data_IF_869483424902
#
_entry.id   IF_869483424902
#
_cell.length_a   1.000
_cell.length_b   1.000
_cell.length_c   1.000
_cell.angle_alpha   90.00
_cell.angle_beta   90.00
_cell.angle_gamma   90.00
#
_symmetry.space_group_name_H-M   'P 1'
#
loop_
_entity.id
_entity.type
_entity.pdbx_description
1 polymer ?
#
# COMPACT_ATOMS: atom_id res chain seq x y z
N UNK A 1 -20.46 16.56 27.90
CA UNK A 1 -18.52 16.16 27.94
C UNK A 1 -19.17 14.71 28.21
N UNK A 2 -18.56 13.82 27.33
CA UNK A 2 -18.34 12.18 27.64
C UNK A 2 -16.71 12.06 26.47
N UNK A 3 -15.76 12.57 27.21
CA UNK A 3 -14.61 12.14 26.39
C UNK A 3 -14.64 10.65 26.05
N UNK A 4 -14.15 9.84 24.81
CA UNK A 4 -14.40 8.49 24.46
C UNK A 4 -12.93 7.87 25.36
N UNK A 5 -12.98 6.50 25.85
CA UNK A 5 -12.13 6.69 26.78
C UNK A 5 -10.61 6.20 25.66
N UNK A 6 -9.95 6.91 25.78
CA UNK A 6 -8.82 6.48 25.10
C UNK A 6 -8.24 4.93 25.63
N UNK A 7 -7.28 3.89 25.43
CA UNK A 7 -7.93 2.60 24.76
C UNK A 7 -6.69 2.19 26.07
N UNK A 8 -7.63 2.03 27.31
CA UNK A 8 -6.69 1.41 28.36
C UNK A 8 -5.87 0.15 28.17
N UNK A 9 -4.81 0.33 28.08
CA UNK A 9 -3.72 -0.47 27.98
C UNK A 9 -3.85 -1.19 29.41
N UNK A 10 -3.34 -2.23 29.94
CA UNK A 10 -2.82 -2.47 31.04
C UNK A 10 -1.59 -2.47 31.48
N UNK A 11 -1.75 -1.70 32.10
CA UNK A 11 -0.39 -0.59 32.88
C UNK A 11 0.59 -2.04 33.70
N UNK A 12 1.90 -1.74 32.90
CA UNK A 12 2.65 -2.13 33.17
C UNK A 12 3.45 -3.68 33.14
N UNK A 13 3.31 -4.04 32.02
CA UNK A 13 4.08 -4.95 31.31
C UNK A 13 5.45 -3.99 30.01
N UNK A 14 6.92 -3.84 30.88
CA UNK A 14 7.36 -2.94 29.74
C UNK A 14 7.49 -3.64 28.19
N UNK A 15 7.49 -3.34 27.19
CA UNK A 15 7.95 -3.76 25.41
C UNK A 15 8.87 -4.18 25.64
N UNK A 16 9.31 -5.13 25.13
CA UNK A 16 10.62 -5.95 25.27
C UNK A 16 11.23 -5.94 23.79
N UNK A 17 12.50 -5.47 23.63
CA UNK A 17 12.74 -5.35 22.28
C UNK A 17 12.27 -6.26 21.31
N UNK A 18 12.50 -7.65 21.57
CA UNK A 18 11.89 -8.36 20.60
C UNK A 18 10.91 -9.01 20.40
N UNK A 19 9.68 -7.85 21.23
CA UNK A 19 8.50 -7.92 20.40
C UNK A 19 8.49 -6.85 19.59
N UNK A 20 9.09 -5.81 19.65
CA UNK A 20 9.25 -4.11 18.42
C UNK A 20 9.98 -4.87 17.30
N UNK A 21 10.85 -5.85 17.31
CA UNK A 21 11.33 -6.66 16.37
C UNK A 21 10.00 -7.66 15.56
N UNK A 22 9.55 -8.75 16.67
CA UNK A 22 8.80 -9.71 15.60
C UNK A 22 7.78 -8.63 14.93
N UNK A 23 7.08 -7.50 15.74
CA UNK A 23 6.27 -6.56 14.82
C UNK A 23 6.57 -6.24 13.61
N UNK A 24 8.00 -5.70 13.48
CA UNK A 24 8.45 -5.15 12.53
C UNK A 24 9.40 -6.52 11.17
N UNK A 25 9.41 -7.56 11.76
CA UNK A 25 9.47 -8.98 10.85
C UNK A 25 7.63 -9.41 10.06
N UNK A 26 6.69 -8.83 10.20
CA UNK A 26 5.55 -8.78 9.72
C UNK A 26 5.61 -7.77 8.25
N UNK A 27 6.17 -6.75 8.55
CA UNK A 27 6.15 -5.17 7.91
C UNK A 27 7.06 -5.96 6.65
N UNK A 28 8.61 -6.70 7.22
CA UNK A 28 8.98 -7.90 5.81
C UNK A 28 8.45 -8.85 5.23
N UNK A 29 7.26 -9.15 5.74
CA UNK A 29 6.73 -10.38 5.16
C UNK A 29 5.67 -9.54 4.19
N UNK A 30 5.07 -8.64 4.68
CA UNK A 30 3.96 -7.60 3.73
C UNK A 30 4.65 -6.97 2.36
N UNK A 31 5.98 -6.66 2.77
CA UNK A 31 6.59 -5.90 1.56
C UNK A 31 6.60 -6.87 0.19
N UNK A 32 7.34 -8.19 0.91
CA UNK A 32 7.23 -9.52 -0.17
C UNK A 32 6.20 -10.20 -1.25
N UNK A 33 4.74 -9.97 -0.45
CA UNK A 33 3.72 -10.10 -0.68
C UNK A 33 3.28 -8.72 -1.97
N UNK A 34 3.37 -7.62 -1.49
CA UNK A 34 3.01 -6.62 -2.35
C UNK A 34 4.32 -6.36 -3.28
N UNK A 35 5.34 -6.65 -3.40
CA UNK A 35 6.21 -6.66 -4.69
C UNK A 35 6.03 -7.45 -5.47
N UNK A 36 6.21 -8.66 -4.37
CA UNK A 36 6.07 -10.11 -5.67
C UNK A 36 4.05 -9.99 -6.93
N UNK A 37 3.53 -9.91 -6.17
CA UNK A 37 1.84 -10.46 -6.12
C UNK A 37 1.22 -9.35 -6.89
N UNK A 38 1.58 -7.79 -6.20
CA UNK A 38 0.74 -6.73 -6.29
C UNK A 38 1.54 -6.48 -7.38
N UNK A 39 3.17 -5.92 -7.78
CA UNK A 39 3.80 -4.90 -8.18
C UNK A 39 4.19 -5.58 -9.28
N UNK A 40 4.81 -6.86 -9.16
CA UNK A 40 6.30 -7.14 -9.83
C UNK A 40 5.85 -8.36 -10.34
N UNK A 41 5.73 -9.31 -10.45
CA UNK A 41 5.48 -10.45 -10.76
C UNK A 41 4.12 -11.56 -11.52
N UNK A 42 3.23 -11.29 -10.34
CA UNK A 42 1.73 -12.27 -10.65
C UNK A 42 0.74 -11.11 -11.49
N UNK A 43 1.27 -9.66 -11.29
CA UNK A 43 -0.27 -8.61 -12.10
C UNK A 43 0.28 -8.98 -13.62
N UNK A 44 1.65 -9.15 -13.60
CA UNK A 44 2.24 -9.00 -15.65
C UNK A 44 1.91 -9.59 -16.00
N UNK A 45 1.87 -11.27 -15.38
CA UNK A 45 2.18 -12.21 -15.00
C UNK A 45 0.14 -12.38 -15.14
N UNK A 46 -0.63 -11.84 -14.90
CA UNK A 46 -1.98 -12.38 -14.63
C UNK A 46 -2.42 -11.68 -16.33
N UNK A 47 -2.37 -10.02 -16.51
CA UNK A 47 -2.69 -9.36 -17.59
C UNK A 47 -2.36 -10.04 -18.84
N UNK A 48 -0.83 -10.13 -19.16
CA UNK A 48 -0.10 -10.95 -19.99
C UNK A 48 -0.58 -13.24 -20.67
N UNK A 49 -0.92 -13.23 -19.33
CA UNK A 49 -1.32 -15.00 -19.44
C UNK A 49 -1.74 -15.39 -18.84
N UNK A 50 -2.59 -15.11 -18.23
CA UNK A 50 -3.81 -15.51 -17.29
C UNK A 50 -5.05 -15.01 -18.29
N UNK A 51 -5.06 -13.87 -18.32
CA UNK A 51 -5.67 -13.15 -19.24
C UNK A 51 -6.01 -13.02 -20.66
N UNK A 52 -4.14 -13.51 -20.88
CA UNK A 52 -4.16 -13.79 -22.35
C UNK A 52 -3.88 -12.10 -22.95
N UNK A 53 -3.53 -11.52 -22.94
CA UNK A 53 -3.20 -10.09 -23.24
C UNK A 53 -4.12 -9.48 -23.84
N UNK A 54 -5.58 -9.55 -23.52
CA UNK A 54 -7.15 -9.18 -23.84
C UNK A 54 -6.93 -7.71 -23.93
N UNK A 55 -7.47 -6.96 -24.70
CA UNK A 55 -7.71 -5.55 -23.91
C UNK A 55 -8.51 -4.91 -22.98
N UNK A 56 -9.73 -6.19 -22.72
CA UNK A 56 -10.21 -6.20 -20.60
C UNK A 56 -8.92 -6.34 -20.10
N UNK A 57 -7.67 -6.99 -20.28
CA UNK A 57 -6.93 -7.86 -19.58
C UNK A 57 -6.33 -6.88 -17.97
N UNK A 58 -6.02 -5.51 -18.51
CA UNK A 58 -5.54 -4.67 -17.49
C UNK A 58 -6.70 -3.95 -16.46
N UNK A 59 -7.76 -4.03 -17.41
CA UNK A 59 -9.10 -3.65 -16.72
C UNK A 59 -9.62 -4.51 -15.60
N UNK A 60 -9.62 -5.87 -15.81
CA UNK A 60 -10.04 -6.83 -15.39
C UNK A 60 -9.06 -7.01 -13.77
N UNK A 61 -7.68 -6.81 -14.07
CA UNK A 61 -6.69 -6.85 -13.13
C UNK A 61 -7.09 -5.69 -11.85
N UNK A 62 -7.27 -4.60 -12.48
CA UNK A 62 -7.58 -3.25 -11.75
C UNK A 62 -9.24 -3.40 -10.94
N UNK A 63 -10.14 -4.42 -11.81
CA UNK A 63 -11.28 -4.50 -11.11
C UNK A 63 -11.31 -5.83 -9.68
N UNK A 64 -10.93 -6.48 -10.03
CA UNK A 64 -10.52 -7.70 -8.97
C UNK A 64 -9.46 -7.11 -7.72
N UNK A 65 -8.28 -6.05 -7.89
CA UNK A 65 -7.71 -5.37 -6.74
C UNK A 65 -8.72 -4.45 -6.26
N UNK A 66 -9.51 -3.69 -6.89
CA UNK A 66 -10.82 -2.73 -6.53
C UNK A 66 -11.70 -3.26 -5.86
N UNK A 67 -12.09 -4.95 -6.01
CA UNK A 67 -13.49 -5.44 -5.12
C UNK A 67 -12.52 -5.80 -4.25
N UNK A 68 -11.23 -6.44 -4.33
CA UNK A 68 -10.20 -6.72 -3.35
C UNK A 68 -10.20 -5.53 -1.71
N UNK A 69 -9.86 -4.61 -2.12
CA UNK A 69 -10.11 -3.02 -1.03
C UNK A 69 -11.26 -3.00 -0.74
N UNK A 70 -12.78 -2.89 -1.88
CA UNK A 70 -13.86 -2.50 -1.42
C UNK A 70 -14.24 -3.28 -0.13
N UNK A 71 -14.00 -4.88 -0.06
CA UNK A 71 -14.44 -5.83 0.47
C UNK A 71 -13.78 -5.32 1.92
N UNK A 72 -12.62 -4.92 2.28
CA UNK A 72 -11.47 -4.14 3.17
C UNK A 72 -12.05 -3.51 3.94
N UNK A 73 -12.51 -2.48 3.34
CA UNK A 73 -13.09 -1.34 3.62
C UNK A 73 -14.31 -1.42 4.33
N UNK A 74 -15.18 -2.41 4.02
CA UNK A 74 -16.41 -2.74 4.79
C UNK A 74 -15.59 -3.94 5.58
N UNK A 75 -15.14 -4.77 5.74
CA UNK A 75 -14.76 -6.06 6.74
C UNK A 75 -14.00 -5.22 7.56
N UNK A 76 -12.96 -4.82 7.29
CA UNK A 76 -12.20 -4.19 8.40
C UNK A 76 -12.51 -3.55 9.45
N UNK A 77 -12.94 -2.34 9.52
CA UNK A 77 -13.78 -1.62 10.83
C UNK A 77 -14.37 -2.47 11.17
N UNK A 78 -15.63 -3.41 10.89
CA UNK A 78 -16.10 -4.78 11.40
C UNK A 78 -15.35 -5.63 12.45
N UNK A 79 -14.58 -6.03 12.28
CA UNK A 79 -13.54 -7.06 12.41
C UNK A 79 -12.67 -6.05 13.42
N UNK A 80 -12.15 -4.94 13.04
CA UNK A 80 -11.50 -3.98 13.89
C UNK A 80 -11.91 -3.88 15.83
N UNK A 81 -13.70 -3.60 15.13
CA UNK A 81 -14.41 -3.64 16.41
C UNK A 81 -14.77 -4.75 17.40
N UNK A 82 -14.98 -5.41 16.59
CA UNK A 82 -15.40 -7.24 17.31
C UNK A 82 -13.72 -7.31 17.80
N UNK A 83 -12.91 -7.08 17.43
CA UNK A 83 -11.43 -7.45 17.88
C UNK A 83 -10.87 -6.99 19.19
N UNK A 84 -11.26 -5.19 19.14
CA UNK A 84 -11.13 -4.52 20.42
C UNK A 84 -11.91 -4.77 21.39
N UNK A 85 -12.85 -5.12 21.39
CA UNK A 85 -14.43 -5.89 22.10
C UNK A 85 -13.39 -7.13 23.01
N UNK A 86 -12.92 -7.92 22.13
CA UNK A 86 -12.77 -9.40 22.58
C UNK A 86 -11.10 -9.43 23.25
N UNK A 87 -10.43 -8.29 23.13
CA UNK A 87 -9.13 -8.42 22.58
C UNK A 87 -8.71 -9.79 22.03
N UNK A 88 -8.85 -9.69 20.52
CA UNK A 88 -8.98 -10.93 19.64
C UNK A 88 -7.69 -10.62 18.46
N UNK A 89 -7.28 -9.32 18.34
CA UNK A 89 -6.16 -8.75 17.43
C UNK A 89 -5.24 -9.92 17.22
N UNK A 90 -4.77 -10.47 17.55
CA UNK A 90 -3.67 -11.24 17.27
C UNK A 90 -4.29 -12.56 16.90
N UNK A 91 -5.62 -12.65 17.19
CA UNK A 91 -6.10 -14.15 16.56
C UNK A 91 -6.98 -13.57 15.00
N UNK A 92 -7.36 -12.57 14.84
CA UNK A 92 -7.48 -11.94 13.78
C UNK A 92 -6.66 -12.00 12.90
N UNK A 93 -5.39 -11.09 13.41
CA UNK A 93 -4.24 -11.46 12.66
C UNK A 93 -3.85 -12.73 11.78
N UNK A 94 -3.76 -13.98 12.68
CA UNK A 94 -3.12 -15.33 13.01
C UNK A 94 -4.40 -15.67 11.42
N UNK A 95 -5.61 -15.56 11.42
CA UNK A 95 -6.48 -15.90 10.75
C UNK A 95 -5.82 -15.20 9.19
N UNK A 96 -5.96 -13.85 9.17
CA UNK A 96 -5.52 -13.21 8.11
C UNK A 96 -4.36 -13.37 7.45
N UNK A 97 -3.06 -13.81 8.26
CA UNK A 97 -2.06 -14.41 8.17
C UNK A 97 -1.98 -15.71 6.97
N UNK A 98 -2.78 -16.83 8.00
CA UNK A 98 -3.03 -18.42 7.31
C UNK A 98 -3.85 -18.24 6.32
N UNK A 99 -5.04 -17.00 6.23
CA UNK A 99 -5.49 -17.33 4.70
C UNK A 99 -4.89 -16.55 3.74
N UNK A 100 -3.96 -15.49 4.23
CA UNK A 100 -3.12 -15.03 2.95
C UNK A 100 -2.25 -16.15 2.38
N UNK A 101 -1.14 -17.05 3.28
CA UNK A 101 -0.45 -17.69 2.72
C UNK A 101 -1.39 -18.72 2.33
N UNK A 102 -1.90 -19.28 2.33
CA UNK A 102 -3.15 -20.64 1.78
C UNK A 102 -3.73 -20.26 0.51
N UNK A 103 -4.67 -19.36 0.39
CA UNK A 103 -4.40 -18.47 -0.71
C UNK A 103 -3.87 -18.12 -1.64
N UNK A 104 -2.15 -17.56 -1.29
CA UNK A 104 -0.98 -16.74 -2.02
C UNK A 104 -0.81 -18.53 -2.62
N UNK A 105 -0.42 -19.64 -1.91
CA UNK A 105 -0.03 -20.87 -2.48
C UNK A 105 -0.83 -21.59 -3.60
N UNK A 106 -2.90 -21.53 -3.02
CA UNK A 106 -3.52 -21.79 -3.92
C UNK A 106 -3.45 -21.24 -5.28
N UNK A 107 -2.92 -20.10 -5.52
CA UNK A 107 -2.84 -19.32 -6.52
C UNK A 107 -1.63 -20.07 -7.91
N UNK A 108 -0.50 -21.10 -6.98
CA UNK A 108 0.52 -21.59 -7.79
C UNK A 108 0.21 -22.75 -8.71
N UNK A 109 -0.60 -23.64 -8.27
CA UNK A 109 -1.34 -24.49 -9.44
C UNK A 109 -2.20 -24.27 -10.38
N UNK A 110 -3.41 -22.97 -10.57
CA UNK A 110 -4.09 -22.45 -10.96
C UNK A 110 -3.02 -21.22 -11.76
N UNK A 111 -2.27 -20.52 -11.28
CA UNK A 111 -1.10 -20.41 -12.22
C UNK A 111 -0.52 -21.00 -13.57
N UNK A 112 -0.13 -22.11 -12.91
CA UNK A 112 0.83 -23.34 -14.26
C UNK A 112 -0.51 -23.43 -15.04
N UNK A 113 -1.45 -23.45 -14.77
CA UNK A 113 -3.10 -23.82 -16.20
C UNK A 113 -2.89 -22.57 -17.07
N UNK A 114 -2.03 -21.51 -17.18
CA UNK A 114 -2.26 -20.47 -17.43
C UNK A 114 -4.00 -19.51 -17.67
N UNK A 115 -4.48 -18.93 -18.55
CA UNK A 115 -5.70 -19.15 -18.99
C UNK A 115 -6.83 -19.72 -18.29
N UNK A 116 -6.89 -21.50 -18.62
CA UNK A 116 -7.97 -21.91 -18.10
C UNK A 116 -8.21 -21.64 -17.04
N UNK A 117 -7.93 -21.12 -15.75
CA UNK A 117 -8.54 -20.86 -14.76
C UNK A 117 -8.72 -19.75 -14.13
N UNK A 118 -9.01 -18.90 -15.54
CA UNK A 118 -9.17 -17.19 -15.39
C UNK A 118 -10.10 -16.88 -13.91
N UNK A 119 -11.64 -17.07 -13.89
CA UNK A 119 -12.25 -16.71 -12.86
C UNK A 119 -11.82 -17.36 -11.54
N UNK A 120 -11.32 -18.28 -11.49
CA UNK A 120 -10.62 -18.95 -10.05
C UNK A 120 -9.56 -18.31 -9.72
N UNK A 121 -8.27 -18.12 -10.73
CA UNK A 121 -7.84 -17.10 -10.08
C UNK A 121 -7.92 -15.57 -9.70
N UNK A 122 -8.86 -15.10 -10.18
CA UNK A 122 -9.57 -13.95 -9.75
C UNK A 122 -10.12 -13.70 -8.50
N UNK A 123 -11.31 -14.91 -8.37
CA UNK A 123 -11.46 -15.19 -6.86
C UNK A 123 -10.48 -15.63 -5.66
N UNK A 124 -9.39 -16.50 -6.01
CA UNK A 124 -8.17 -16.97 -5.21
C UNK A 124 -7.42 -15.72 -4.74
N UNK A 125 -7.13 -14.95 -5.88
CA UNK A 125 -6.35 -13.54 -6.15
C UNK A 125 -7.31 -12.34 -4.91
N UNK A 126 -8.55 -12.25 -4.70
CA UNK A 126 -9.27 -11.31 -4.38
C UNK A 126 -9.21 -11.65 -2.72
N UNK A 127 -9.11 -13.54 -2.47
CA UNK A 127 -9.19 -13.82 -0.64
C UNK A 127 -7.74 -13.56 -0.56
N UNK A 128 -6.97 -14.12 -1.63
CA UNK A 128 -5.66 -13.46 -0.84
C UNK A 128 -5.30 -11.98 -0.76
N UNK A 129 -5.58 -10.83 -1.18
CA UNK A 129 -5.30 -9.71 -1.35
C UNK A 129 -6.45 -9.16 -0.08
N UNK A 130 -7.47 -9.64 0.14
CA UNK A 130 -8.17 -9.23 1.27
C UNK A 130 -7.84 -9.85 2.37
N UNK A 131 -6.68 -10.69 2.98
CA UNK A 131 -6.23 -11.40 3.98
C UNK A 131 -5.08 -10.47 4.22
N UNK A 132 -4.50 -10.34 2.80
CA UNK A 132 -3.10 -9.46 2.99
C UNK A 132 -3.74 -8.42 3.62
N UNK A 133 -4.26 -7.58 2.87
CA UNK A 133 -4.94 -6.17 3.72
C UNK A 133 -5.61 -6.20 5.17
N UNK A 134 -6.37 -7.26 5.58
CA UNK A 134 -6.65 -7.35 7.15
C UNK A 134 -5.63 -7.48 7.71
N UNK A 135 -4.07 -8.54 7.40
CA UNK A 135 -2.90 -8.36 8.13
C UNK A 135 -2.11 -6.91 7.92
N UNK A 136 -2.06 -6.20 6.84
CA UNK A 136 -1.42 -5.06 7.42
C UNK A 136 -2.20 -3.93 8.19
N UNK A 137 -4.25 -4.39 8.07
CA UNK A 137 -4.69 -3.24 9.28
C UNK A 137 -3.95 -3.96 10.54
N UNK A 138 -4.65 -5.24 10.97
CA UNK A 138 -4.26 -5.57 12.58
C UNK A 138 -2.80 -5.80 12.78
N UNK A 139 -1.87 -5.90 11.77
CA UNK A 139 -0.42 -5.42 12.53
C UNK A 139 -0.03 -3.62 13.03
N UNK A 140 -0.76 -2.57 11.86
CA UNK A 140 -1.07 -1.60 12.48
C UNK A 140 -1.54 -1.28 13.75
N UNK A 141 -2.15 -2.01 13.83
CA UNK A 141 -3.50 -1.87 15.18
C UNK A 141 -2.39 -2.11 16.50
N UNK A 142 -1.14 -2.77 16.57
CA UNK A 142 -0.52 -2.88 17.44
C UNK A 142 0.53 -2.18 18.13
N UNK A 143 0.73 -1.02 16.89
CA UNK A 143 1.88 0.16 16.85
C UNK A 143 1.70 1.11 18.41
N UNK A 144 0.33 1.25 19.04
CA UNK A 144 -0.04 1.98 19.83
C UNK A 144 0.28 1.06 21.17
N UNK A 145 0.53 -0.35 21.36
CA UNK A 145 0.80 -1.26 22.49
C UNK A 145 1.83 -1.11 22.69
N UNK A 146 2.73 -1.01 21.16
CA UNK A 146 4.33 -1.36 21.31
C UNK A 146 5.99 0.21 21.52
N UNK A 147 4.76 1.34 21.22
CA UNK A 147 5.64 2.31 21.54
C UNK A 147 4.41 3.49 22.35
N UNK A 148 5.04 4.62 22.96
CA UNK A 148 4.34 5.88 23.25
C UNK A 148 4.29 6.68 22.52
N UNK A 149 3.49 7.62 22.83
CA UNK A 149 3.47 8.99 21.76
C UNK A 149 4.98 9.55 20.78
N UNK A 150 5.92 9.77 21.51
CA UNK A 150 7.30 9.90 21.74
C UNK A 150 8.30 9.00 20.47
N UNK A 151 8.04 7.48 20.91
CA UNK A 151 8.75 6.51 20.31
C UNK A 151 8.03 5.75 19.34
N UNK A 152 6.64 6.35 18.99
CA UNK A 152 5.58 5.48 17.90
C UNK A 152 6.47 5.61 16.54
N UNK A 153 6.85 7.01 16.24
CA UNK A 153 7.36 7.10 14.75
C UNK A 153 8.40 6.25 14.58
N UNK A 154 9.05 6.42 15.54
CA UNK A 154 10.82 5.53 15.31
C UNK A 154 10.45 4.19 15.19
N UNK A 155 9.67 3.70 16.40
CA UNK A 155 9.16 2.44 16.07
C UNK A 155 8.64 1.88 14.39
N UNK A 156 7.81 2.87 13.88
CA UNK A 156 6.89 2.28 12.50
C UNK A 156 8.28 2.90 11.37
N UNK A 157 8.66 3.35 11.88
CA UNK A 157 10.17 3.79 10.58
C UNK A 157 11.36 2.27 10.51
N UNK A 158 11.33 1.71 11.62
CA UNK A 158 11.72 0.11 12.12
C UNK A 158 10.82 -0.66 11.14
N UNK A 159 9.85 -0.56 11.30
CA UNK A 159 8.86 -1.63 10.05
C UNK A 159 9.28 -1.45 9.18
N UNK A 160 9.21 -0.06 8.53
CA UNK A 160 9.31 0.33 7.10
C UNK A 160 10.96 0.03 6.40
N UNK A 161 11.43 -0.34 7.39
CA UNK A 161 12.87 -0.14 6.52
C UNK A 161 13.03 -1.90 6.62
N UNK A 162 12.59 -2.55 7.89
CA UNK A 162 12.40 -3.93 7.54
C UNK A 162 11.71 -4.48 6.34
N UNK A 163 10.47 -3.62 6.45
CA UNK A 163 9.96 -3.75 5.14
C UNK A 163 10.30 -3.54 3.67
N UNK A 164 11.33 -2.64 3.21
CA UNK A 164 12.17 -2.30 1.93
C UNK A 164 13.25 -3.59 1.98
N UNK A 165 13.72 -3.92 2.88
CA UNK A 165 14.59 -4.87 3.12
C UNK A 165 13.85 -6.37 3.01
N UNK A 166 12.78 -6.87 3.10
CA UNK A 166 11.65 -7.76 2.77
C UNK A 166 11.17 -7.49 1.26
N UNK A 167 11.22 -6.47 1.05
CA UNK A 167 10.20 -6.11 -0.28
C UNK A 167 11.75 -7.06 -1.33
N UNK A 168 12.69 -6.17 -1.33
CA UNK A 168 14.07 -6.13 -1.99
C UNK A 168 14.53 -8.18 -1.90
N UNK A 169 14.57 -8.79 -0.57
CA UNK A 169 15.15 -10.11 -0.74
C UNK A 169 14.04 -10.86 -1.21
N UNK A 170 12.77 -10.86 -1.05
CA UNK A 170 12.04 -11.84 -2.01
C UNK A 170 12.57 -11.55 -3.27
N UNK A 171 12.04 -10.07 -3.62
CA UNK A 171 11.84 -9.67 -5.03
C UNK A 171 13.61 -10.58 -5.47
N UNK A 172 14.53 -10.43 -5.12
CA UNK A 172 15.55 -10.90 -5.23
C UNK A 172 15.92 -12.64 -5.59
N UNK A 173 15.23 -13.24 -4.41
CA UNK A 173 15.02 -14.49 -4.66
C UNK A 173 14.12 -14.69 -5.93
N UNK A 174 12.94 -14.43 -6.19
CA UNK A 174 12.13 -14.48 -7.51
C UNK A 174 13.23 -14.36 -8.85
N UNK A 175 13.94 -13.21 -8.78
CA UNK A 175 14.64 -12.73 -9.94
C UNK A 175 15.25 -13.25 -10.18
N UNK A 176 16.73 -14.06 -9.16
CA UNK A 176 17.12 -15.76 -9.53
C UNK A 176 16.42 -16.80 -9.98
N UNK A 177 15.20 -17.18 -9.33
CA UNK A 177 15.12 -18.13 -10.12
C UNK A 177 13.78 -18.09 -11.36
N UNK A 178 13.34 -16.62 -11.68
CA UNK A 178 13.33 -16.48 -13.34
C UNK A 178 14.32 -16.54 -13.92
N UNK A 179 15.64 -15.81 -13.86
CA UNK A 179 16.73 -15.40 -14.49
C UNK A 179 17.30 -17.00 -14.96
N UNK A 180 17.03 -17.81 -14.23
CA UNK A 180 17.62 -19.64 -13.99
C UNK A 180 16.58 -20.64 -15.06
N UNK A 181 15.52 -20.27 -14.79
CA UNK A 181 14.58 -20.75 -15.63
C UNK A 181 14.57 -20.36 -16.84
N UNK A 182 14.52 -18.81 -17.41
CA UNK A 182 14.19 -18.09 -18.37
C UNK A 182 15.38 -18.35 -19.40
N UNK A 183 16.51 -18.60 -18.68
CA UNK A 183 17.68 -19.62 -19.43
C UNK A 183 17.98 -20.98 -19.18
N UNK A 184 16.79 -21.67 -18.95
CA UNK A 184 16.76 -23.35 -19.54
C UNK A 184 15.69 -23.13 -20.14
N UNK A 185 15.19 -22.18 -21.01
CA UNK A 185 14.38 -22.08 -21.83
C UNK A 185 12.61 -22.21 -21.15
N UNK A 186 12.29 -22.47 -20.25
CA UNK A 186 11.37 -22.50 -19.19
C UNK A 186 10.22 -21.30 -19.78
N UNK A 187 8.84 -21.16 -20.09
CA UNK A 187 8.08 -20.46 -19.93
C UNK A 187 7.43 -20.23 -18.76
N UNK A 188 6.82 -18.55 -18.64
CA UNK A 188 6.27 -17.79 -17.56
C UNK A 188 5.22 -18.98 -16.45
N UNK A 189 4.53 -19.99 -17.29
CA UNK A 189 3.44 -20.85 -16.78
C UNK A 189 4.54 -21.91 -15.62
N UNK A 190 5.50 -21.87 -15.89
CA UNK A 190 6.04 -22.89 -15.40
C UNK A 190 7.00 -22.24 -14.30
N UNK A 191 7.38 -21.04 -14.21
CA UNK A 191 8.37 -20.55 -12.87
C UNK A 191 7.44 -19.65 -12.16
N UNK A 192 6.80 -18.98 -12.86
CA UNK A 192 5.71 -17.72 -11.78
C UNK A 192 5.26 -18.95 -10.47
N UNK A 193 4.53 -20.11 -11.02
CA UNK A 193 3.86 -20.67 -9.43
C UNK A 193 5.00 -20.71 -8.75
N UNK A 194 6.12 -21.05 -9.04
CA UNK A 194 7.00 -21.41 -7.73
C UNK A 194 7.76 -19.64 -7.35
N UNK A 195 7.11 -18.89 -8.05
CA UNK A 195 7.74 -17.18 -7.33
C UNK A 195 6.70 -17.12 -6.31
N UNK A 196 4.91 -17.59 -6.82
CA UNK A 196 3.97 -17.55 -5.57
C UNK A 196 4.24 -18.14 -4.31
N UNK A 197 4.78 -19.69 -4.66
CA UNK A 197 5.03 -20.38 -3.59
C UNK A 197 6.27 -20.16 -2.84
N UNK A 198 7.13 -19.72 -3.38
CA UNK A 198 8.08 -18.78 -2.36
C UNK A 198 7.66 -17.26 -1.45
N UNK A 199 7.26 -16.88 -2.58
CA UNK A 199 6.63 -15.40 -1.21
C UNK A 199 5.54 -16.20 -0.23
N UNK A 200 4.40 -16.96 -0.56
CA UNK A 200 4.12 -17.24 0.49
C UNK A 200 4.83 -18.31 1.80
N UNK A 201 5.92 -19.00 1.07
CA UNK A 201 6.98 -19.70 2.14
C UNK A 201 7.49 -18.30 2.93
N UNK A 202 7.55 -17.46 2.61
CA UNK A 202 8.83 -16.36 3.04
C UNK A 202 8.03 -15.38 4.11
N UNK A 203 6.51 -15.13 3.29
CA UNK A 203 5.29 -14.35 4.23
C UNK A 203 5.04 -15.30 5.41
N UNK A 204 5.28 -16.83 5.31
CA UNK A 204 4.44 -17.65 6.58
C UNK A 204 5.99 -17.49 7.58
N UNK A 205 7.27 -18.01 7.09
CA UNK A 205 8.13 -17.74 8.06
C UNK A 205 8.37 -16.58 8.74
N UNK A 206 8.65 -15.23 7.57
CA UNK A 206 8.81 -13.90 8.22
C UNK A 206 7.68 -13.35 9.25
N UNK A 207 6.41 -13.66 9.17
CA UNK A 207 5.35 -13.52 10.26
C UNK A 207 5.37 -14.44 11.27
N UNK A 208 6.06 -15.76 11.66
CA UNK A 208 5.84 -16.64 12.58
C UNK A 208 6.29 -15.63 13.95
N UNK A 209 7.40 -14.80 13.79
CA UNK A 209 8.00 -14.36 14.97
C UNK A 209 6.72 -13.32 16.04
N UNK A 210 6.31 -12.94 15.31
CA UNK A 210 4.85 -11.76 15.80
C UNK A 210 4.09 -12.92 16.39
N UNK A 211 3.85 -14.27 16.21
CA UNK A 211 2.72 -15.17 16.56
C UNK A 211 3.34 -15.54 17.77
N UNK A 212 4.93 -15.22 18.14
CA UNK A 212 5.56 -15.95 19.24
C UNK A 212 6.17 -15.35 20.41
N UNK A 213 6.24 -13.88 19.56
CA UNK A 213 6.71 -12.66 20.62
C UNK A 213 5.82 -11.61 20.91
N UNK A 214 4.92 -11.45 20.07
CA UNK A 214 4.33 -10.49 20.61
C UNK A 214 2.66 -10.88 21.31
N UNK A 215 3.18 -9.74 22.61
CA UNK A 215 1.95 -10.12 22.99
C UNK A 215 0.84 -9.05 23.18
N UNK A 216 -0.69 -9.59 23.22
CA UNK A 216 -1.63 -8.13 22.99
C UNK A 216 -1.82 -7.78 24.57
N UNK A 217 -2.03 -6.48 24.57
CA UNK A 217 -2.22 -5.89 26.03
C UNK A 217 -3.56 -5.19 26.06
N UNK A 218 -4.43 -5.05 24.47
CA UNK A 218 -5.87 -4.58 25.12
C UNK A 218 -6.57 -5.94 25.88
N UNK A 219 -7.00 -4.75 27.09
CA UNK A 219 -8.11 -5.74 28.01
C UNK A 219 -9.94 -5.82 26.95
N UNK A 220 -10.32 -6.72 27.15
CA UNK A 220 -11.72 -6.84 26.50
C UNK A 220 -12.42 -6.17 27.27
N UNK A 221 -13.30 -4.95 26.44
CA UNK A 221 -14.64 -4.18 26.48
C UNK A 221 -15.82 -4.80 26.30
N UNK A 222 -16.15 -5.72 27.48
CA UNK A 222 -17.76 -6.33 27.42
C UNK A 222 -18.92 -5.48 26.74
N UNK A 223 -19.04 -4.11 27.74
CA UNK A 223 -20.13 -2.98 27.59
C UNK A 223 -20.08 -2.28 26.53
N UNK A 224 -19.61 -1.34 25.82
CA UNK A 224 -19.65 -0.35 24.76
C UNK A 224 -20.70 -1.28 23.49
N UNK A 225 -22.08 -0.60 23.73
CA UNK A 225 -23.14 -1.08 22.51
C UNK A 225 -22.77 -0.66 21.29
N UNK A 226 -23.14 -1.62 20.21
CA UNK A 226 -22.35 -1.77 18.90
C UNK A 226 -22.73 -0.69 18.44
N UNK A 227 -21.71 0.68 18.61
CA UNK A 227 -22.12 1.57 17.64
C UNK A 227 -21.42 1.36 16.05
N UNK A 228 -22.96 1.32 15.43
CA UNK A 228 -22.95 1.30 14.45
C UNK A 228 -21.32 1.81 13.17
N UNK A 229 -20.44 0.81 12.99
CA UNK A 229 -19.25 1.12 12.45
C UNK A 229 -19.78 2.44 10.89
N UNK A 230 -20.85 2.35 10.61
CA UNK A 230 -21.59 3.42 9.52
C UNK A 230 -21.62 4.91 10.41
N UNK A 231 -22.31 5.00 11.68
CA UNK A 231 -22.62 5.87 12.70
C UNK A 231 -20.94 6.72 13.30
N UNK A 232 -20.01 5.69 13.17
CA UNK A 232 -18.73 6.24 13.57
C UNK A 232 -18.33 6.47 12.76
N UNK A 233 -18.04 6.45 11.21
CA UNK A 233 -17.54 6.96 10.38
C UNK A 233 -18.48 8.43 9.75
N UNK A 234 -19.84 8.10 9.89
CA UNK A 234 -20.07 9.55 9.53
C UNK A 234 -20.15 10.02 10.27
N UNK A 235 -19.77 10.38 12.06
CA UNK A 235 -19.31 11.20 12.98
C UNK A 235 -17.49 11.34 12.40
N UNK A 236 -16.50 11.06 12.02
CA UNK A 236 -15.65 11.12 11.83
C UNK A 236 -15.53 12.27 10.69
N UNK A 237 -16.26 11.51 9.68
CA UNK A 237 -16.78 12.98 8.13
C UNK A 237 -17.37 14.15 8.71
N UNK A 238 -18.13 14.85 9.62
CA UNK A 238 -18.89 15.03 9.97
C UNK A 238 -17.86 16.56 10.91
N UNK A 239 -16.84 15.34 11.95
CA UNK A 239 -15.62 15.95 12.45
C UNK A 239 -14.92 16.69 11.45
N UNK A 240 -14.41 16.49 10.06
CA UNK A 240 -13.47 16.80 9.42
C UNK A 240 -14.44 17.91 8.71
N UNK A 241 -15.52 18.46 8.98
CA UNK A 241 -16.05 19.73 8.33
C UNK A 241 -15.41 21.00 9.32
N UNK A 242 -15.20 20.92 10.54
CA UNK A 242 -14.78 21.71 11.41
C UNK A 242 -13.22 21.93 11.24
N UNK A 243 -12.36 21.33 9.96
CA UNK A 243 -11.41 21.51 9.42
C UNK A 243 -10.95 21.43 8.30
N UNK A 244 -11.39 22.36 7.39
CA UNK A 244 -10.80 22.60 6.35
C UNK A 244 -9.69 22.52 5.41
N UNK A 245 -8.92 23.12 5.83
CA UNK A 245 -7.36 22.93 5.35
C UNK A 245 -7.07 21.27 5.10
N UNK A 246 -7.54 20.21 6.76
CA UNK A 246 -7.31 19.28 6.40
C UNK A 246 -8.25 18.23 5.70
N UNK A 247 -9.70 19.28 5.58
CA UNK A 247 -10.63 17.95 4.47
C UNK A 247 -10.14 18.55 2.97
N UNK A 248 -9.75 19.74 2.93
CA UNK A 248 -8.75 20.37 1.51
C UNK A 248 -7.62 19.26 1.18
N UNK A 249 -6.75 18.96 1.69
CA UNK A 249 -5.38 17.91 1.67
C UNK A 249 -6.33 16.58 1.36
N UNK A 250 -7.29 16.30 2.28
CA UNK A 250 -7.62 14.85 1.61
C UNK A 250 -7.93 15.01 0.40
N UNK A 251 -8.58 15.60 -0.31
CA UNK A 251 -9.28 15.82 -1.69
C UNK A 251 -7.63 15.88 -2.57
N UNK A 252 -6.91 16.66 -2.09
CA UNK A 252 -5.55 16.36 -2.51
C UNK A 252 -4.99 15.26 -2.58
N UNK A 253 -4.94 14.61 -1.71
CA UNK A 253 -4.03 13.13 -0.96
C UNK A 253 -5.17 12.04 -1.83
N UNK A 254 -6.44 12.33 -2.36
CA UNK A 254 -7.33 11.13 -2.59
C UNK A 254 -6.91 11.49 -4.50
N UNK A 255 -6.58 12.38 -5.35
CA UNK A 255 -6.19 12.82 -6.10
C UNK A 255 -4.46 12.19 -6.95
N UNK A 256 -3.30 12.72 -5.91
CA UNK A 256 -2.16 12.01 -6.22
C UNK A 256 -2.31 10.91 -5.33
N UNK A 257 -2.65 10.29 -4.33
CA UNK A 257 -2.40 8.80 -4.17
C UNK A 257 -3.16 8.15 -5.11
N UNK A 258 -3.94 8.84 -6.31
CA UNK A 258 -4.63 7.56 -7.12
C UNK A 258 -3.72 7.56 -7.81
N UNK A 259 -2.79 8.56 -8.38
CA UNK A 259 -1.47 8.51 -9.21
C UNK A 259 -0.56 7.32 -8.84
N UNK A 260 -0.14 7.95 -7.53
CA UNK A 260 0.89 6.79 -7.07
C UNK A 260 0.15 5.37 -7.01
N UNK A 261 -0.53 4.98 -6.99
CA UNK A 261 -1.38 3.39 -6.77
C UNK A 261 -1.95 3.29 -8.06
N UNK A 262 -1.67 3.69 -9.56
CA UNK A 262 -1.33 3.51 -10.36
C UNK A 262 -0.20 2.95 -10.84
N UNK A 263 0.97 3.53 -10.55
CA UNK A 263 2.39 3.46 -10.57
C UNK A 263 2.62 2.40 -9.82
N UNK A 264 2.32 1.82 -8.76
CA UNK A 264 3.08 0.51 -7.64
C UNK A 264 2.06 -0.57 -8.30
N UNK A 265 0.93 0.01 -8.82
CA UNK A 265 0.24 -1.48 -9.52
C UNK A 265 0.65 -2.17 -10.94
N UNK A 266 0.76 -0.74 -11.68
CA UNK A 266 0.53 -0.81 -13.00
C UNK A 266 2.13 -0.90 -13.95
N UNK A 267 2.67 -0.48 -12.96
CA UNK A 267 4.09 -0.15 -13.81
C UNK A 267 5.04 -1.20 -14.41
N UNK A 268 5.11 -2.36 -13.79
CA UNK A 268 5.14 -3.73 -14.78
C UNK A 268 4.43 -3.62 -15.57
N UNK A 269 3.42 -3.84 -15.68
CA UNK A 269 2.31 -4.25 -16.57
C UNK A 269 2.92 -3.25 -18.03
N UNK A 270 2.75 -2.34 -17.52
CA UNK A 270 3.39 -1.28 -18.60
C UNK A 270 4.68 -1.27 -19.06
N UNK A 271 5.64 -1.01 -18.64
CA UNK A 271 6.94 -2.40 -18.93
C UNK A 271 6.91 -3.18 -20.11
N UNK A 272 6.59 -4.27 -19.76
CA UNK A 272 5.87 -5.19 -20.18
C UNK A 272 5.08 -5.07 -21.74
N UNK A 273 3.93 -5.14 -21.25
CA UNK A 273 2.91 -4.78 -22.39
C UNK A 273 3.16 -3.64 -23.95
N UNK A 274 3.64 -2.31 -22.96
CA UNK A 274 4.02 -1.02 -23.58
C UNK A 274 5.23 -0.69 -24.44
N UNK A 275 6.58 -1.25 -23.40
CA UNK A 275 7.92 -1.37 -23.68
C UNK A 275 8.22 -2.80 -24.09
N UNK A 276 7.83 -3.78 -24.15
CA UNK A 276 8.06 -5.11 -24.10
C UNK A 276 9.15 -5.54 -23.55
N UNK A 277 8.93 -4.68 -22.27
CA UNK A 277 10.43 -5.74 -21.12
C UNK A 277 10.34 -6.98 -21.11
N UNK A 278 11.27 -8.22 -20.67
CA UNK A 278 10.64 -9.17 -20.11
C UNK A 278 10.88 -9.17 -18.58
N UNK A 279 10.37 -10.19 -18.22
CA UNK A 279 9.66 -9.93 -16.94
C UNK A 279 10.98 -9.93 -16.11
N UNK A 280 12.73 -10.73 -16.30
CA UNK A 280 13.87 -10.53 -15.61
C UNK A 280 13.84 -8.89 -15.31
N UNK A 281 13.88 -8.31 -16.73
CA UNK A 281 14.25 -6.75 -17.08
C UNK A 281 13.32 -6.03 -16.40
N UNK A 282 11.88 -6.12 -16.03
CA UNK A 282 11.04 -5.78 -15.15
C UNK A 282 11.18 -5.98 -13.85
N UNK A 283 11.71 -6.86 -12.90
CA UNK A 283 12.07 -6.88 -11.68
C UNK A 283 13.07 -6.37 -11.05
N UNK A 284 14.18 -6.47 -12.15
CA UNK A 284 15.56 -5.79 -11.86
C UNK A 284 14.96 -4.09 -11.62
N UNK A 285 14.29 -3.22 -13.02
CA UNK A 285 14.04 -2.16 -12.53
C UNK A 285 13.17 -2.12 -11.54
N UNK A 286 12.67 -2.83 -10.61
CA UNK A 286 11.67 -2.70 -9.34
C UNK A 286 12.51 -2.54 -8.22
N UNK A 287 13.64 -3.80 -8.74
CA UNK A 287 14.43 -3.52 -7.41
C UNK A 287 15.63 -2.36 -7.29
N UNK A 288 15.26 -1.76 -8.60
CA UNK A 288 16.49 -0.31 -8.51
C UNK A 288 15.29 0.75 -8.05
N UNK A 289 14.13 0.69 -8.57
CA UNK A 289 13.03 1.99 -8.16
C UNK A 289 13.17 1.53 -6.42
N UNK A 290 13.02 0.78 -6.26
CA UNK A 290 12.89 0.12 -4.17
C UNK A 290 13.73 1.21 -3.72
N UNK A 291 15.54 0.99 -3.76
CA UNK A 291 16.83 1.47 -3.59
C UNK A 291 16.53 2.74 -4.12
N UNK A 292 15.52 3.32 -4.83
CA UNK A 292 15.78 4.76 -5.65
C UNK A 292 14.93 5.53 -4.54
N UNK A 293 13.94 4.69 -4.13
CA UNK A 293 12.23 5.08 -3.34
C UNK A 293 13.27 5.23 -1.69
N UNK A 294 14.06 4.60 -1.44
CA UNK A 294 14.79 4.39 0.02
C UNK A 294 15.17 5.82 0.18
N UNK A 295 16.01 6.11 -1.12
CA UNK A 295 17.12 7.46 -1.24
C UNK A 295 16.24 8.69 -1.30
N UNK A 296 14.84 8.42 -1.76
CA UNK A 296 13.87 9.43 -2.00
C UNK A 296 13.15 9.69 -0.43
N UNK A 297 13.05 8.71 0.18
CA UNK A 297 12.48 8.82 1.41
C UNK A 297 13.32 9.65 2.44
N UNK A 298 14.71 9.25 2.24
CA UNK A 298 15.72 9.98 3.15
C UNK A 298 16.23 11.16 2.89
N UNK A 299 16.33 11.81 1.93
CA UNK A 299 16.91 12.84 1.38
C UNK A 299 15.38 13.39 1.60
N UNK A 300 13.98 13.33 0.80
CA UNK A 300 13.57 14.17 0.80
C UNK A 300 13.03 14.46 2.75
N UNK A 301 13.00 13.75 3.91
CA UNK A 301 13.12 13.69 5.52
C UNK A 301 13.67 14.91 5.46
N UNK A 302 15.07 15.23 4.85
CA UNK A 302 15.77 16.21 5.39
C UNK A 302 15.57 17.34 4.80
N UNK A 303 14.86 17.37 3.61
CA UNK A 303 14.04 18.50 2.61
C UNK A 303 13.29 18.79 3.17
N UNK A 304 12.23 18.13 3.91
CA UNK A 304 11.00 18.67 4.13
C UNK A 304 11.11 19.29 5.99
N UNK A 305 11.89 19.03 6.32
CA UNK A 305 12.69 19.75 7.88
C UNK A 305 13.21 20.90 7.89
N UNK A 306 13.51 21.47 6.31
CA UNK A 306 14.22 23.03 6.20
C UNK A 306 13.45 23.63 5.50
N UNK A 307 12.28 23.29 4.32
CA UNK A 307 11.43 23.73 3.37
C UNK A 307 9.69 23.33 4.10
N UNK A 308 9.44 22.38 4.70
CA UNK A 308 7.89 22.91 5.37
C UNK A 308 7.62 21.34 4.43
N UNK A 309 6.41 20.41 5.07
CA UNK A 309 6.19 19.79 4.38
C UNK A 309 5.13 19.68 2.82
N UNK A 310 4.51 20.81 3.04
CA UNK A 310 3.46 21.39 1.89
C UNK A 310 4.25 21.64 0.85
N UNK A 311 5.72 21.98 0.73
CA UNK A 311 6.84 22.88 0.01
C UNK A 311 7.59 21.51 -0.72
N UNK A 312 7.83 20.71 0.00
CA UNK A 312 8.79 19.42 -0.03
C UNK A 312 7.33 18.34 -0.90
N UNK A 313 6.10 18.44 -0.35
CA UNK A 313 5.41 17.37 -1.54
C UNK A 313 4.55 18.40 -2.44
N UNK A 314 4.93 19.58 -2.79
CA UNK A 314 4.90 20.28 -4.14
C UNK A 314 5.71 19.97 -5.26
N UNK A 315 6.86 19.79 -4.50
CA UNK A 315 8.01 19.49 -5.37
C UNK A 315 8.10 18.04 -5.74
N UNK A 316 7.94 17.13 -5.02
CA UNK A 316 7.29 15.98 -5.34
C UNK A 316 6.11 15.44 -6.40
N UNK A 317 5.06 16.24 -6.57
CA UNK A 317 4.50 15.96 -7.36
C UNK A 317 4.97 16.80 -8.61
N UNK A 318 5.27 17.89 -8.69
CA UNK A 318 6.02 18.66 -9.85
C UNK A 318 6.62 17.45 -10.40
N UNK A 319 7.72 16.71 -9.79
CA UNK A 319 8.55 15.40 -10.42
C UNK A 319 8.03 14.46 -10.53
N UNK A 320 6.48 14.31 -9.91
CA UNK A 320 6.00 12.87 -10.19
C UNK A 320 5.27 13.23 -11.79
N UNK A 321 5.16 14.57 -12.33
CA UNK A 321 4.71 14.97 -13.51
C UNK A 321 5.70 15.21 -14.84
N UNK A 322 7.00 15.59 -14.18
CA UNK A 322 8.14 15.37 -15.20
C UNK A 322 8.03 13.79 -15.50
N UNK A 323 7.84 12.85 -14.32
CA UNK A 323 8.33 11.35 -14.47
C UNK A 323 7.54 10.99 -15.72
N UNK A 324 6.13 11.01 -15.70
CA UNK A 324 5.23 10.63 -16.22
C UNK A 324 5.18 11.42 -17.76
N UNK A 325 5.99 12.70 -18.17
CA UNK A 325 6.28 13.39 -19.13
C UNK A 325 7.44 12.65 -19.77
N UNK A 326 8.80 12.30 -19.16
CA UNK A 326 9.56 11.38 -19.20
C UNK A 326 9.43 10.08 -19.89
N UNK A 327 8.22 9.48 -19.26
CA UNK A 327 7.95 7.81 -19.58
C UNK A 327 6.93 7.94 -20.66
N UNK A 328 6.11 9.55 -21.34
CA UNK A 328 5.05 9.77 -22.28
C UNK A 328 6.18 9.70 -23.56
N UNK A 329 7.24 10.96 -23.66
CA UNK A 329 7.47 11.38 -24.79
C UNK A 329 8.81 10.48 -25.02
N UNK A 330 9.52 9.42 -24.06
CA UNK A 330 11.05 9.10 -24.31
C UNK A 330 10.20 7.09 -24.65
N UNK A 331 9.46 7.36 -25.30
CA UNK A 331 8.84 5.70 -25.63
C UNK A 331 10.49 4.53 -25.90
N UNK A 332 11.08 4.44 -25.18
CA UNK A 332 12.37 3.41 -25.15
C UNK A 332 12.36 3.08 -23.75
N UNK A 333 12.66 1.83 -23.77
CA UNK A 333 13.45 1.64 -21.88
C UNK A 333 14.10 1.87 -21.59
N UNK A 334 14.80 2.60 -22.29
CA UNK A 334 16.04 3.08 -21.59
C UNK A 334 15.28 4.87 -21.10
N UNK A 335 14.65 5.50 -21.76
CA UNK A 335 13.36 6.13 -21.10
C UNK A 335 12.69 5.53 -19.93
N UNK A 336 12.29 4.56 -20.12
CA UNK A 336 11.63 4.45 -18.62
C UNK A 336 12.36 3.55 -17.26
N UNK A 337 13.34 3.40 -17.70
CA UNK A 337 14.57 3.40 -16.65
C UNK A 337 14.90 4.42 -16.38
N UNK A 338 14.76 5.46 -16.53
CA UNK A 338 14.68 6.92 -16.22
C UNK A 338 13.89 7.48 -15.24
N UNK A 339 12.99 7.50 -15.97
CA UNK A 339 11.16 7.65 -15.70
C UNK A 339 11.47 6.55 -14.23
N UNK A 340 11.82 5.70 -14.33
CA UNK A 340 11.06 4.84 -13.02
C UNK A 340 12.38 5.07 -12.24
N UNK A 341 13.70 5.59 -11.94
CA UNK A 341 14.10 5.86 -10.90
C UNK A 341 13.41 7.53 -10.46
N UNK A 342 13.54 7.70 -11.28
CA UNK A 342 12.78 9.32 -10.64
C UNK A 342 11.00 8.85 -10.07
N UNK A 343 10.44 8.15 -10.15
CA UNK A 343 9.32 7.68 -9.41
C UNK A 343 9.64 7.13 -8.15
N UNK A 344 10.77 6.06 -8.34
CA UNK A 344 11.20 5.97 -7.02
C UNK A 344 11.59 7.07 -6.04
N UNK A 345 12.54 7.79 -6.39
CA UNK A 345 12.63 8.90 -5.77
C UNK A 345 11.53 9.41 -5.26
N UNK A 346 10.78 10.30 -5.95
CA UNK A 346 9.15 10.82 -5.61
C UNK A 346 8.17 9.78 -4.52
N UNK A 347 8.17 8.31 -5.13
CA UNK A 347 7.28 7.33 -4.33
C UNK A 347 8.04 7.49 -2.81
N UNK A 348 9.19 7.46 -2.21
CA UNK A 348 9.08 7.67 -1.27
C UNK A 348 9.46 8.90 -0.50
N UNK A 349 9.27 9.95 -0.85
CA UNK A 349 8.64 11.58 -0.60
C UNK A 349 7.66 11.92 -0.20
N UNK A 350 6.71 11.12 -1.31
CA UNK A 350 5.20 11.77 -1.03
C UNK A 350 4.76 10.22 0.06
N UNK A 351 4.84 9.80 0.05
CA UNK A 351 4.27 8.93 1.09
C UNK A 351 4.51 9.52 2.41
N UNK A 352 5.68 9.56 2.85
CA UNK A 352 6.60 10.35 4.16
C UNK A 352 6.14 11.76 4.18
N UNK A 353 5.48 12.99 3.43
CA UNK A 353 5.47 13.76 3.41
C UNK A 353 3.69 13.99 3.46
N UNK A 354 2.73 13.11 3.04
CA UNK A 354 1.21 13.41 2.64
C UNK A 354 0.98 12.79 4.26
N UNK A 355 1.62 11.74 5.26
CA UNK A 355 1.66 11.24 6.14
C UNK A 355 2.06 12.35 7.58
N UNK A 356 3.28 13.37 7.36
CA UNK A 356 3.77 14.64 8.13
C UNK A 356 2.49 15.69 8.37
N UNK A 357 2.13 15.63 6.55
CA UNK A 357 1.07 16.71 6.85
C UNK A 357 -0.67 16.41 7.45
N UNK A 358 -1.35 15.15 7.82
CA UNK A 358 -2.03 15.03 8.39
C UNK A 358 -1.86 14.81 9.74
N UNK A 359 -1.02 14.50 10.39
CA UNK A 359 0.15 14.85 11.30
C UNK A 359 -0.30 16.16 11.97
N UNK A 360 0.49 16.95 11.12
CA UNK A 360 0.79 18.50 11.53
C UNK A 360 -1.26 19.25 11.66
N UNK A 361 -1.94 18.76 11.07
CA UNK A 361 -2.95 19.26 10.52
C UNK A 361 -4.32 18.38 11.50
N UNK A 362 -3.78 17.52 12.21
CA UNK A 362 -4.63 16.83 13.01
C UNK A 362 -4.75 16.95 14.42
N UNK A 363 -5.98 17.45 15.27
CA UNK A 363 -5.79 17.50 16.99
C UNK A 363 -5.13 16.38 17.19
N UNK A 364 -4.33 16.72 18.50
CA UNK A 364 -3.72 15.76 18.99
C UNK A 364 -4.79 14.72 19.57
N UNK A 365 -5.95 15.01 20.53
CA UNK A 365 -7.07 14.06 20.80
C UNK A 365 -7.27 13.73 20.24
N UNK A 366 -7.36 13.61 18.24
CA UNK A 366 -7.99 12.74 17.56
C UNK A 366 -7.53 12.08 16.66
N UNK A 367 -5.88 12.56 16.67
CA UNK A 367 -4.98 12.12 15.70
C UNK A 367 -5.36 10.79 15.00
N UNK A 368 -5.34 9.88 15.69
CA UNK A 368 -6.02 8.56 15.65
C UNK A 368 -7.02 8.15 14.43
N UNK A 369 -8.03 8.96 14.81
CA UNK A 369 -9.15 9.25 14.47
C UNK A 369 -9.24 9.62 12.55
N UNK A 370 -8.31 10.78 12.68
CA UNK A 370 -7.61 11.06 11.03
C UNK A 370 -6.90 10.40 10.90
N UNK A 371 -5.56 10.11 11.09
CA UNK A 371 -5.01 8.74 10.37
C UNK A 371 -5.95 7.54 10.12
N UNK A 372 -6.99 7.53 10.35
CA UNK A 372 -8.27 6.50 9.94
C UNK A 372 -8.79 6.82 8.63
N UNK A 373 -9.37 7.81 8.66
CA UNK A 373 -10.02 8.44 7.63
C UNK A 373 -8.64 8.68 6.37
N UNK A 374 -7.09 9.12 6.50
CA UNK A 374 -6.53 9.20 5.83
C UNK A 374 -6.20 7.98 5.06
N UNK A 375 -5.97 7.13 5.87
CA UNK A 375 -6.25 5.59 5.56
C UNK A 375 -7.65 5.07 4.53
N UNK A 376 -8.62 5.26 4.50
CA UNK A 376 -9.94 5.25 3.63
C UNK A 376 -9.62 6.05 2.27
N UNK A 377 -8.60 7.27 2.22
CA UNK A 377 -8.45 7.92 1.92
C UNK A 377 -7.51 7.41 0.67
N UNK A 378 -6.50 6.58 1.06
CA UNK A 378 -5.59 6.10 0.31
C UNK A 378 -5.94 5.26 0.08
N UNK A 379 -7.11 4.44 0.34
CA UNK A 379 -7.86 2.63 0.02
C UNK A 379 -8.64 3.22 -1.55
N UNK A 380 -8.96 4.06 -1.14
CA UNK A 380 -10.11 4.73 -2.20
C UNK A 380 -8.95 5.53 -3.19
N UNK A 381 -8.08 5.87 -3.09
CA UNK A 381 -7.15 6.31 -4.13
C UNK A 381 -6.64 4.72 -5.15
N UNK A 382 -6.33 3.76 -4.35
CA UNK A 382 -6.24 2.86 -4.70
C UNK A 382 -6.96 1.86 -5.58
N UNK A 383 -7.87 2.41 -5.64
CA UNK A 383 -9.34 1.84 -6.42
C UNK A 383 -9.72 2.64 -7.12
N UNK A 384 -9.59 3.78 -7.18
CA UNK A 384 -9.80 5.26 -8.44
C UNK A 384 -8.55 5.12 -9.33
N UNK A 385 -7.51 5.17 -8.92
CA UNK A 385 -6.18 5.12 -10.03
C UNK A 385 -6.17 4.33 -10.88
N UNK A 386 -6.36 2.86 -10.59
CA UNK A 386 -6.01 1.54 -11.03
C UNK A 386 -7.27 1.22 -12.21
N UNK A 387 -8.50 2.08 -11.54
CA UNK A 387 -9.69 1.64 -12.34
C UNK A 387 -9.86 2.39 -13.05
N UNK A 388 -9.30 3.99 -13.09
CA UNK A 388 -9.46 4.54 -14.22
C UNK A 388 -8.34 4.27 -15.58
N UNK A 389 -7.34 3.75 -15.16
CA UNK A 389 -5.80 3.72 -15.92
C UNK A 389 -6.70 2.64 -16.48
N UNK A 390 -7.34 0.98 -16.00
CA UNK A 390 -7.87 -0.16 -16.51
C UNK A 390 -8.88 0.32 -17.75
N UNK A 391 -9.86 1.12 -17.34
CA UNK A 391 -11.12 1.75 -18.04
C UNK A 391 -10.19 2.36 -19.22
N UNK A 392 -9.15 3.30 -19.42
CA UNK A 392 -8.86 3.92 -20.17
C UNK A 392 -8.01 2.81 -21.58
N UNK A 393 -7.02 1.98 -20.77
CA UNK A 393 -6.74 1.00 -21.32
C UNK A 393 -8.19 0.25 -22.39
N UNK A 394 -8.88 0.06 -21.70
CA UNK A 394 -10.05 -1.03 -22.35
C UNK A 394 -10.94 -0.07 -23.30
N UNK A 395 -11.45 1.04 -23.23
CA UNK A 395 -11.57 1.84 -24.11
C UNK A 395 -10.80 1.89 -24.71
N UNK A 396 -9.81 2.06 -25.12
CA UNK A 396 -8.58 2.25 -26.60
C UNK A 396 -7.68 1.61 -27.11
N UNK A 397 -8.44 0.19 -26.58
CA UNK A 397 -7.82 -1.20 -27.07
C UNK A 397 -6.58 -1.40 -27.17
N UNK A 398 -6.06 -1.09 -25.44
CA UNK A 398 -4.84 -1.04 -25.46
C UNK A 398 -3.35 -0.02 -25.14
N UNK A 399 -4.34 1.21 -25.40
CA UNK A 399 -3.13 2.53 -24.99
C UNK A 399 -3.05 2.66 -23.66
N UNK A 400 -2.24 2.09 -23.36
CA UNK A 400 -1.41 2.35 -21.96
C UNK A 400 -0.47 3.54 -22.12
N UNK A 401 -0.17 3.96 -23.11
CA UNK A 401 0.14 5.58 -23.71
C UNK A 401 -0.45 6.69 -22.46
N UNK A 402 -1.76 6.47 -23.19
CA UNK A 402 -3.12 7.32 -23.04
C UNK A 402 -3.50 6.93 -21.74
N UNK A 403 -3.61 6.09 -21.46
CA UNK A 403 -3.49 5.82 -19.65
C UNK A 403 -2.73 6.28 -18.67
N UNK A 404 -1.20 6.18 -19.26
CA UNK A 404 -0.42 7.03 -18.83
C UNK A 404 -0.44 8.51 -18.54
N UNK A 405 -0.82 9.11 -19.32
CA UNK A 405 -1.19 11.11 -19.29
C UNK A 405 -2.21 10.85 -18.31
N UNK A 406 -3.46 10.55 -18.21
CA UNK A 406 -4.50 9.84 -17.19
C UNK A 406 -3.98 9.76 -15.81
N UNK A 407 -2.96 8.96 -15.56
CA UNK A 407 -2.10 9.25 -14.19
C UNK A 407 -1.30 9.96 -13.89
N UNK A 408 -0.60 10.98 -14.96
CA UNK A 408 -0.34 12.01 -15.03
C UNK A 408 -1.36 13.05 -14.55
N UNK A 409 -2.34 13.11 -15.01
CA UNK A 409 -3.75 14.75 -14.20
C UNK A 409 -3.95 14.37 -13.13
N UNK A 410 -4.00 13.49 -12.43
CA UNK A 410 -4.26 12.95 -11.19
C UNK A 410 -3.07 13.87 -10.21
N UNK A 411 -1.80 13.63 -10.51
CA UNK A 411 -0.92 14.36 -10.11
C UNK A 411 -1.33 15.95 -10.27
N UNK A 412 -1.19 16.37 -11.63
CA UNK A 412 -1.86 17.63 -11.56
C UNK A 412 -3.09 18.29 -11.12
N UNK A 413 -3.94 17.50 -10.56
CA UNK A 413 -4.99 17.74 -10.00
C UNK A 413 -4.81 17.93 -8.67
N UNK A 414 -4.27 16.79 -7.83
CA UNK A 414 -3.50 16.44 -6.84
C UNK A 414 -2.48 18.07 -6.12
N UNK A 415 -1.87 18.43 -7.03
CA UNK A 415 -0.71 19.77 -7.18
C UNK A 415 -1.93 20.84 -6.77
N UNK A 416 -2.75 20.97 -7.87
CA UNK A 416 -3.60 21.66 -7.78
C UNK A 416 -4.67 22.15 -6.61
N UNK A 417 -5.09 21.06 -6.42
CA UNK A 417 -5.86 21.11 -5.00
C UNK A 417 -5.04 21.39 -3.71
N UNK A 418 -3.87 20.99 -3.42
CA UNK A 418 -2.58 21.22 -2.57
C UNK A 418 -2.87 22.53 -2.27
N UNK A 419 -2.22 23.35 -3.28
CA UNK A 419 -2.57 24.99 -3.40
C UNK A 419 -3.41 25.71 -2.35
N UNK A 420 -4.53 25.17 -2.50
CA UNK A 420 -5.43 25.71 -1.45
C UNK A 420 -5.48 25.59 0.24
N UNK A 421 -4.38 24.42 0.53
CA UNK A 421 -4.48 23.99 1.42
C UNK A 421 -3.24 25.07 2.06
N UNK A 422 -3.91 25.67 3.39
CA UNK A 422 -2.87 26.43 4.60
C UNK A 422 -2.69 25.40 5.43
N UNK A 423 -1.38 25.19 5.95
CA UNK A 423 -0.78 24.37 6.41
C UNK A 423 -0.65 25.17 7.86
N UNK A 424 -0.34 26.57 8.33
CA UNK A 424 -0.28 27.25 9.33
C UNK A 424 -1.31 27.25 9.62
N UNK A 425 -2.76 27.74 8.82
CA UNK A 425 -4.04 27.34 9.92
C UNK A 425 -4.47 26.51 9.32
N UNK A 426 -4.14 25.12 9.24
CA UNK A 426 -4.52 23.94 9.45
C UNK A 426 -4.09 23.47 11.07
N UNK A 427 -2.82 23.99 11.55
CA UNK A 427 -1.74 23.57 12.66
C UNK A 427 -2.62 24.33 13.39
N UNK A 428 -3.18 25.84 13.32
CA UNK A 428 -3.91 26.22 14.26
C UNK A 428 -4.90 25.59 14.72
N UNK A 429 -5.75 25.65 13.82
CA UNK A 429 -7.07 25.05 13.87
C UNK A 429 -7.03 23.86 14.84
N UNK A 430 -5.75 23.15 14.72
CA UNK A 430 -5.85 21.68 15.00
C UNK A 430 -5.28 21.92 16.75
N UNK A 431 -4.33 22.75 17.17
CA UNK A 431 -3.87 23.13 18.18
C UNK A 431 -5.11 23.70 19.12
N UNK A 432 -6.26 24.91 18.81
CA UNK A 432 -6.83 24.98 19.14
C UNK A 432 -8.17 23.92 19.44
N UNK A 433 -8.14 22.88 19.14
CA UNK A 433 -9.02 22.18 19.51
C UNK A 433 -8.99 20.61 20.98
N UNK A 434 -7.55 21.69 21.21
CA UNK A 434 -6.32 20.54 21.90
C UNK A 434 -6.69 21.29 23.10
#
# INVERSE_FOLDING_TARGET
MNSAPATQVAADVPVAPREVWSWAMYDFANSGYTTVVITAIFNAFFVSVIAGGADWATLLWTTVVAISFAIVMVVGPVLGAWADRRAAKKKVLAIATIGCVVSTLALAPIAAQGGALLWLACVVFIASNVFYALGENFTAAFLPELADSKHIAKVSAWGWSLGYVGGLLTLGVCLWLVTTQQAAGAKAVQYVPWTLAITAAIYALASLPIFLFLRERAVPKPEVAPQSVVNGLKRSFAQLKAYPDLRQFFWAGLAYQAGLAVVITLASVYAEQALGFKMADTIKLLLVVNVSAAIGAFVFGYVQDKIGHKTTLSITLVMWIVTVLIAYFWHTQNGFWVAANFAGLCLGASQSGGRALVGVMSPKAQIAEFYGLWGLVVRLSGIVGPMLYGLVTWMTQGNHRLALLITGSMFVIGLYLLRAVDVNRGEQAANAAT
#
